data_IF_025352894320
#
_entry.id   IF_025352894320
#
_cell.length_a   1.000
_cell.length_b   1.000
_cell.length_c   1.000
_cell.angle_alpha   90.00
_cell.angle_beta   90.00
_cell.angle_gamma   90.00
#
_symmetry.space_group_name_H-M   'P 1'
#
loop_
_entity.id
_entity.type
_entity.pdbx_description
1 polymer ?
#
# COMPACT_ATOMS: atom_id res chain seq x y z
N UNK A 1 -3.81 5.99 -7.74
CA UNK A 1 -4.34 7.42 -7.56
C UNK A 1 -4.59 7.92 -6.39
N UNK A 2 -4.48 8.42 -5.46
CA UNK A 2 -4.57 9.21 -3.70
C UNK A 2 -6.35 9.82 -3.59
N UNK A 3 -7.09 10.18 -4.90
CA UNK A 3 -7.83 10.75 -4.69
C UNK A 3 -9.45 9.46 -4.40
N UNK A 4 -9.32 8.15 -4.68
CA UNK A 4 -10.10 7.01 -4.97
C UNK A 4 -10.47 6.51 -3.95
N UNK A 5 -8.87 6.63 -2.73
CA UNK A 5 -8.68 6.23 -1.40
C UNK A 5 -9.54 7.43 -0.82
N UNK A 6 -8.76 8.68 -0.92
CA UNK A 6 -9.29 9.91 -0.18
C UNK A 6 -10.62 9.94 0.52
N UNK A 7 -11.50 10.13 -0.99
CA UNK A 7 -12.58 10.91 -1.15
C UNK A 7 -13.93 9.80 -1.86
N UNK A 8 -13.38 8.87 -2.78
CA UNK A 8 -14.99 7.80 -3.11
C UNK A 8 -14.71 6.58 -2.05
N UNK A 9 -13.49 6.18 -2.44
CA UNK A 9 -14.15 4.54 -1.77
C UNK A 9 -13.53 4.71 0.18
N UNK A 10 -12.61 5.25 0.47
CA UNK A 10 -12.63 5.15 2.49
C UNK A 10 -12.25 4.08 3.02
N UNK A 11 -11.65 3.16 2.04
CA UNK A 11 -11.21 1.48 2.65
C UNK A 11 -10.67 1.66 4.15
N UNK A 12 -10.27 0.88 4.64
CA UNK A 12 -9.74 0.54 6.07
C UNK A 12 -8.27 0.39 5.81
N UNK A 13 -8.28 -0.41 4.72
CA UNK A 13 -6.75 -0.54 3.94
C UNK A 13 -6.39 -0.11 2.93
N UNK A 14 -5.30 -0.38 2.08
CA UNK A 14 -4.97 -0.31 0.78
C UNK A 14 -3.73 -0.90 0.70
N UNK A 15 -3.85 -1.67 -0.59
CA UNK A 15 -2.90 -2.53 -1.19
C UNK A 15 -2.14 -1.95 -2.94
N UNK A 16 -1.92 -1.27 -3.35
CA UNK A 16 -1.57 -0.79 -4.53
C UNK A 16 -0.66 -1.40 -4.97
N UNK A 17 -1.73 -2.53 -5.82
CA UNK A 17 -0.68 -3.68 -6.97
C UNK A 17 -0.81 -2.79 -8.05
N UNK A 18 -0.37 -3.23 -8.89
CA UNK A 18 0.10 -2.84 -10.99
C UNK A 18 0.57 -1.62 -10.67
N UNK A 19 1.31 -0.75 -9.90
CA UNK A 19 2.14 -0.28 -10.34
C UNK A 19 2.87 0.44 -11.47
N UNK A 20 3.40 -0.74 -11.98
CA UNK A 20 4.24 -1.20 -13.13
C UNK A 20 5.47 -0.70 -12.94
N UNK A 21 6.08 -0.28 -12.16
CA UNK A 21 7.13 0.07 -11.67
C UNK A 21 7.42 -0.52 -10.14
N UNK A 22 9.21 -0.37 -10.63
CA UNK A 22 10.19 -1.14 -8.98
C UNK A 22 10.00 0.25 -7.94
N UNK A 23 8.46 -0.26 -6.79
CA UNK A 23 8.61 -0.08 -6.31
C UNK A 23 9.36 0.21 -4.72
N UNK A 24 10.23 -1.08 -4.80
CA UNK A 24 10.85 -1.42 -3.44
C UNK A 24 12.14 -1.84 -3.92
N UNK A 25 13.20 -1.47 -3.15
CA UNK A 25 14.34 -2.10 -3.26
C UNK A 25 14.92 -2.74 -1.53
N UNK A 26 15.31 -3.95 -1.76
CA UNK A 26 15.86 -4.66 -0.34
C UNK A 26 14.20 -4.08 0.89
N UNK A 27 13.33 -4.66 0.52
CA UNK A 27 12.28 -4.47 1.10
C UNK A 27 11.65 -3.23 1.71
N UNK A 28 12.26 -1.91 1.15
CA UNK A 28 11.95 -1.18 1.26
C UNK A 28 11.26 0.31 0.20
N UNK A 29 10.12 0.75 0.34
CA UNK A 29 10.06 1.56 -0.14
C UNK A 29 11.14 2.47 -0.63
N UNK A 30 11.17 2.82 -2.31
CA UNK A 30 11.89 3.57 -2.92
C UNK A 30 11.53 4.97 -2.98
N UNK A 31 12.32 5.81 -2.46
CA UNK A 31 12.28 7.51 -2.84
C UNK A 31 11.60 7.75 -4.32
N UNK A 32 11.25 8.63 -4.74
CA UNK A 32 10.96 9.23 -6.31
C UNK A 32 9.97 8.16 -6.95
N UNK A 33 9.85 7.30 -6.25
CA UNK A 33 8.83 6.25 -7.08
C UNK A 33 7.27 6.71 -7.24
N UNK A 34 6.45 6.06 -8.35
CA UNK A 34 5.09 6.83 -7.84
C UNK A 34 4.44 6.37 -6.87
N UNK A 35 5.04 5.16 -6.76
CA UNK A 35 4.07 4.28 -5.19
C UNK A 35 4.71 5.12 -4.17
N UNK A 36 5.87 5.19 -4.03
CA UNK A 36 6.06 6.55 -2.59
C UNK A 36 4.85 7.74 -2.89
N UNK A 37 4.93 8.01 -3.85
CA UNK A 37 3.71 9.35 -4.37
C UNK A 37 2.34 9.20 -3.45
N UNK A 38 2.02 7.97 -3.93
CA UNK A 38 1.16 7.64 -3.63
C UNK A 38 0.80 8.07 -2.39
N UNK A 39 1.80 6.53 -1.43
CA UNK A 39 1.52 6.13 -0.68
C UNK A 39 1.56 7.62 0.58
N UNK A 40 2.20 8.88 0.49
CA UNK A 40 2.42 10.28 0.86
C UNK A 40 1.50 11.18 0.72
N UNK A 41 0.48 10.55 -0.54
CA UNK A 41 -0.95 11.22 -0.57
C UNK A 41 -1.65 10.74 0.18
N UNK A 42 -2.16 9.20 0.22
CA UNK A 42 -3.45 8.88 1.42
C UNK A 42 -3.66 8.97 2.32
N UNK A 43 -4.23 9.45 2.88
CA UNK A 43 -4.76 10.37 4.33
C UNK A 43 -5.62 8.93 5.52
N UNK A 44 -5.09 8.68 6.34
CA UNK A 44 -5.43 7.92 7.75
C UNK A 44 -5.77 6.85 7.00
N UNK A 45 -5.01 6.07 6.13
CA UNK A 45 -5.36 5.09 5.80
C UNK A 45 -4.35 4.35 5.63
N UNK A 46 -3.70 3.01 6.20
CA UNK A 46 -2.58 2.19 5.97
C UNK A 46 -2.36 1.31 4.77
N UNK A 47 -1.39 2.26 4.15
CA UNK A 47 -0.80 1.83 2.74
C UNK A 47 0.22 0.50 2.77
N UNK A 48 -0.17 -0.95 2.25
CA UNK A 48 0.65 -1.91 2.78
C UNK A 48 1.08 -2.63 0.97
N UNK A 49 2.98 -2.46 1.03
CA UNK A 49 3.10 -3.03 0.25
C UNK A 49 3.30 -4.25 0.39
N UNK A 50 3.01 -4.89 -1.17
CA UNK A 50 3.16 -6.75 -1.45
C UNK A 50 4.17 -6.28 -1.57
N UNK A 51 5.11 -7.77 -0.86
CA UNK A 51 6.39 -8.14 -1.24
C UNK A 51 6.44 -9.40 -2.09
N UNK A 52 6.95 -9.68 -3.21
CA UNK A 52 6.75 -10.62 -3.53
C UNK A 52 7.11 -12.26 -3.37
N UNK A 53 6.63 -12.97 -2.76
CA UNK A 53 6.53 -14.38 -2.58
C UNK A 53 6.71 -13.71 -1.24
N UNK A 54 5.67 -12.75 -0.43
CA UNK A 54 5.56 -12.71 1.11
C UNK A 54 4.10 -12.51 1.05
N UNK A 55 3.34 -13.78 1.60
CA UNK A 55 1.92 -13.95 1.99
C UNK A 55 2.02 -12.67 3.30
N UNK A 56 0.66 -11.79 3.22
CA UNK A 56 0.52 -10.78 3.86
C UNK A 56 -1.02 -11.28 4.67
N UNK A 57 -1.11 -11.33 5.69
CA UNK A 57 -2.52 -11.62 6.16
C UNK A 57 -3.41 -11.03 7.20
N UNK A 58 -4.27 -10.39 6.95
CA UNK A 58 -5.40 -9.28 7.52
C UNK A 58 -6.50 -10.16 8.26
N UNK A 59 -6.65 -9.46 9.83
CA UNK A 59 -7.66 -9.65 10.27
C UNK A 59 -9.23 -9.03 9.75
N UNK A 60 -10.29 -9.63 10.46
CA UNK A 60 -11.90 -9.41 9.89
C UNK A 60 -11.88 -7.61 9.96
N UNK A 61 -10.93 -6.77 10.76
CA UNK A 61 -11.18 -5.47 10.13
C UNK A 61 -9.66 -4.92 9.27
N UNK A 62 -9.46 -5.61 8.44
CA UNK A 62 -8.09 -5.02 7.62
C UNK A 62 -6.97 -4.76 8.58
N UNK A 63 -6.72 -5.04 9.40
CA UNK A 63 -5.12 -4.86 10.06
C UNK A 63 -4.58 -5.60 9.57
N UNK A 64 -3.13 -5.28 9.42
CA UNK A 64 -2.40 -6.64 9.11
C UNK A 64 -1.65 -7.04 10.66
N UNK A 65 -2.10 -8.36 10.33
CA UNK A 65 -1.28 -9.52 11.40
C UNK A 65 -0.63 -9.88 11.08
N UNK A 66 0.70 -10.52 9.28
CA UNK A 66 1.47 -10.51 9.46
C UNK A 66 2.00 -10.38 8.32
N UNK A 67 3.26 -10.28 7.39
CA UNK A 67 3.67 -10.13 6.18
C UNK A 67 3.76 -9.06 5.57
N UNK A 68 3.16 -7.84 6.02
CA UNK A 68 3.40 -6.34 6.03
C UNK A 68 4.84 -6.08 6.79
#
# INVERSE_FOLDING_TARGET
>A
MAFAVNVLLKPKAVIPTHANEVATKGGKLQDGTKTAKFASLVKGVPVHLPFSGVTMQFDGNAKCVAGC
#
